data_IF_510309937347
#
_entry.id   IF_510309937347
#
_cell.length_a   1.000
_cell.length_b   1.000
_cell.length_c   1.000
_cell.angle_alpha   90.00
_cell.angle_beta   90.00
_cell.angle_gamma   90.00
#
_symmetry.space_group_name_H-M   'P 1'
#
loop_
_entity.id
_entity.type
_entity.pdbx_description
1 polymer ?
#
# COMPACT_ATOMS: atom_id res chain seq x y z
N UNK A 1 -11.46 10.09 16.89
CA UNK A 1 -10.02 9.28 16.03
C UNK A 1 -9.05 10.14 15.82
N UNK A 2 -8.00 9.46 16.87
CA UNK A 2 -6.94 10.07 16.54
C UNK A 2 -6.53 10.27 15.15
N UNK A 3 -6.15 11.45 14.38
CA UNK A 3 -5.93 11.74 12.88
C UNK A 3 -4.38 10.96 12.84
N UNK A 4 -4.15 9.81 12.71
CA UNK A 4 -2.57 9.41 12.18
C UNK A 4 -2.66 9.24 10.90
N UNK A 5 -1.68 9.91 10.44
CA UNK A 5 -0.92 9.45 9.30
C UNK A 5 -0.45 8.03 9.09
N UNK A 6 -0.88 7.59 7.89
CA UNK A 6 -0.10 6.14 8.05
C UNK A 6 1.01 6.61 7.08
N UNK A 7 2.03 7.82 6.63
CA UNK A 7 2.82 7.92 5.96
C UNK A 7 4.23 7.10 6.69
N UNK A 8 4.57 7.01 7.71
CA UNK A 8 5.39 6.33 8.59
C UNK A 8 4.97 4.97 8.32
N UNK A 9 4.17 4.21 8.32
CA UNK A 9 3.68 3.17 8.09
C UNK A 9 4.85 1.88 7.02
N UNK A 10 5.95 2.61 6.27
CA UNK A 10 6.33 2.01 5.46
C UNK A 10 8.09 1.42 5.80
N UNK A 11 8.50 0.87 4.78
CA UNK A 11 10.12 0.79 5.15
C UNK A 11 10.96 1.69 4.61
N UNK A 12 12.04 1.73 5.25
CA UNK A 12 13.03 2.73 5.12
C UNK A 12 13.57 2.79 3.68
N UNK A 13 13.87 1.99 3.21
CA UNK A 13 14.19 2.00 1.95
C UNK A 13 13.27 2.99 1.09
N UNK A 14 11.68 2.69 1.10
CA UNK A 14 11.04 3.72 0.03
C UNK A 14 11.43 4.82 0.21
N UNK A 15 11.24 5.58 1.49
CA UNK A 15 12.57 7.07 1.39
C UNK A 15 13.72 7.04 0.95
N UNK A 16 14.13 6.24 0.99
CA UNK A 16 15.94 6.12 0.57
C UNK A 16 15.77 6.09 -1.18
N UNK A 17 14.91 5.66 -1.69
CA UNK A 17 14.86 5.26 -2.85
C UNK A 17 14.17 6.33 -3.37
N UNK A 18 13.29 6.94 -2.84
CA UNK A 18 12.92 8.31 -3.50
C UNK A 18 13.65 9.29 -3.68
N UNK A 19 14.65 9.53 -2.52
CA UNK A 19 15.99 10.14 -2.15
C UNK A 19 16.81 10.39 -3.35
N UNK A 20 17.17 8.86 -4.25
CA UNK A 20 18.00 8.64 -4.91
C UNK A 20 17.29 9.22 -6.02
N UNK A 21 16.07 8.76 -6.83
CA UNK A 21 15.05 9.32 -7.60
C UNK A 21 15.09 10.40 -7.75
N UNK A 22 15.13 11.34 -6.70
CA UNK A 22 14.91 12.94 -7.14
C UNK A 22 16.52 13.41 -7.29
N UNK A 23 17.42 12.81 -7.05
CA UNK A 23 18.40 13.38 -7.18
C UNK A 23 18.61 13.05 -8.61
N UNK A 24 18.63 11.89 -9.41
CA UNK A 24 18.62 11.22 -10.57
C UNK A 24 17.51 11.96 -11.50
N UNK A 25 16.76 12.61 -11.08
CA UNK A 25 15.45 12.95 -11.92
C UNK A 25 14.65 12.32 -12.36
N UNK A 26 14.48 11.01 -11.81
CA UNK A 26 13.58 9.65 -12.51
C UNK A 26 12.42 10.02 -11.33
N UNK A 27 12.26 10.15 -10.21
CA UNK A 27 11.00 10.47 -9.11
C UNK A 27 9.76 11.32 -9.70
N UNK A 28 9.90 12.18 -10.98
CA UNK A 28 8.67 12.70 -11.85
C UNK A 28 8.44 11.11 -12.87
N UNK A 29 9.20 10.55 -12.94
CA UNK A 29 8.98 9.13 -14.18
C UNK A 29 7.31 8.71 -14.85
N UNK A 30 6.70 8.60 -15.05
CA UNK A 30 5.39 7.76 -14.92
C UNK A 30 5.25 6.53 -14.92
N UNK A 31 4.93 5.45 -14.05
CA UNK A 31 5.42 4.11 -13.96
C UNK A 31 3.48 3.59 -13.74
N UNK A 32 3.50 1.86 -13.64
CA UNK A 32 2.54 1.88 -12.94
C UNK A 32 2.79 0.70 -12.07
N UNK A 33 2.72 0.56 -10.66
CA UNK A 33 2.95 -0.35 -10.01
C UNK A 33 1.45 -1.42 -9.67
N UNK A 34 1.67 -2.69 -9.82
CA UNK A 34 1.07 -3.89 -9.86
C UNK A 34 0.88 -4.59 -8.35
N UNK A 35 0.01 -4.78 -7.76
CA UNK A 35 -0.27 -5.80 -6.29
C UNK A 35 -0.75 -7.28 -6.98
N UNK A 36 -0.17 -8.18 -6.98
CA UNK A 36 -0.72 -9.70 -7.01
C UNK A 36 0.16 -10.66 -6.03
N UNK A 37 -0.82 -11.55 -5.60
CA UNK A 37 0.04 -12.87 -5.16
C UNK A 37 1.11 -13.34 -6.16
N UNK A 38 2.01 -13.87 -5.77
CA UNK A 38 2.93 -14.65 -6.28
C UNK A 38 3.04 -16.10 -6.18
N UNK A 39 2.18 -16.60 -4.84
CA UNK A 39 1.63 -17.86 -5.22
C UNK A 39 0.75 -17.56 -3.65
N UNK A 40 -0.38 -18.76 -3.52
CA UNK A 40 -1.19 -19.05 -2.31
C UNK A 40 -0.60 -20.30 -1.64
N UNK A 41 -1.11 -20.11 -0.30
CA UNK A 41 -0.57 -21.39 0.53
C UNK A 41 -1.02 -22.93 0.91
N UNK A 42 -0.55 -23.83 0.89
CA UNK A 42 -0.69 -25.04 -0.33
C UNK A 42 -2.19 -25.61 0.09
N UNK A 43 -2.99 -26.00 -1.31
CA UNK A 43 -4.52 -26.73 -0.66
C UNK A 43 -4.82 -25.65 -1.87
N UNK A 44 -4.63 -23.87 -1.29
CA UNK A 44 -5.33 -22.84 -1.47
C UNK A 44 -5.15 -22.50 -3.07
N UNK A 45 -6.84 -22.50 -3.92
CA UNK A 45 -6.80 -22.23 -5.07
C UNK A 45 -7.26 -21.14 -5.83
N UNK A 46 -7.83 -20.11 -4.84
CA UNK A 46 -8.36 -18.94 -5.01
C UNK A 46 -8.10 -17.80 -3.77
N UNK A 47 -7.47 -16.36 -3.70
CA UNK A 47 -7.73 -15.45 -2.38
C UNK A 47 -8.98 -15.19 -2.99
N UNK A 48 -9.08 -14.56 -1.49
CA UNK A 48 -10.90 -12.90 -1.72
C UNK A 48 -9.84 -12.03 -1.04
N UNK A 49 -10.05 -10.70 -2.04
CA UNK A 49 -9.65 -9.61 -1.76
C UNK A 49 -10.26 -8.86 -0.66
N UNK A 50 -9.69 -8.14 -0.06
CA UNK A 50 -10.05 -7.35 1.12
C UNK A 50 -8.92 -6.40 1.68
N UNK A 51 -9.17 -5.06 2.30
CA UNK A 51 -8.45 -4.09 2.23
C UNK A 51 -8.50 -3.27 1.12
N UNK A 52 -8.87 -2.91 0.61
CA UNK A 52 -9.40 -1.76 -1.01
C UNK A 52 -10.01 -0.48 0.29
N UNK A 53 -11.12 -0.61 0.23
CA UNK A 53 -11.29 0.72 1.58
C UNK A 53 -10.41 1.09 2.06
N UNK A 54 -9.93 0.48 3.24
CA UNK A 54 -8.98 0.90 4.12
C UNK A 54 -7.57 1.28 3.32
N UNK A 55 -7.20 0.88 2.08
CA UNK A 55 -6.32 1.58 1.29
C UNK A 55 -7.04 3.09 0.99
N UNK A 56 -7.72 2.80 0.52
CA UNK A 56 -8.74 4.02 0.34
C UNK A 56 -8.25 5.23 1.25
N UNK A 57 -8.76 4.74 2.68
CA UNK A 57 -9.19 5.91 3.63
C UNK A 57 -7.81 5.78 3.75
N UNK A 58 -6.52 5.66 4.26
CA UNK A 58 -5.56 5.47 4.23
C UNK A 58 -4.79 6.28 3.32
N UNK A 59 -5.06 6.20 2.35
CA UNK A 59 -4.55 7.71 1.19
C UNK A 59 -5.27 9.28 0.98
N UNK A 60 -6.41 9.17 1.72
CA UNK A 60 -7.21 10.43 2.10
C UNK A 60 -6.25 11.04 3.24
N UNK A 61 -5.37 10.35 4.17
CA UNK A 61 -5.15 10.86 5.08
C UNK A 61 -3.63 10.54 5.33
N UNK A 62 -2.82 10.23 3.63
CA UNK A 62 -2.06 10.10 3.94
C UNK A 62 -0.93 11.09 3.78
N UNK A 63 -0.26 12.17 4.55
CA UNK A 63 0.52 12.92 4.83
C UNK A 63 1.81 13.03 5.52
N UNK A 64 2.76 13.99 5.72
CA UNK A 64 3.71 14.31 6.86
C UNK A 64 3.36 15.27 7.25
N UNK A 65 3.51 15.17 8.55
CA UNK A 65 3.38 16.26 9.79
C UNK A 65 4.72 16.69 10.07
N UNK A 66 5.05 17.80 10.39
CA UNK A 66 6.04 18.31 11.22
C UNK A 66 6.64 17.27 11.73
N UNK A 67 6.37 16.49 12.88
CA UNK A 67 7.43 15.59 13.79
C UNK A 67 7.76 14.19 12.80
N UNK A 68 7.01 14.53 11.56
CA UNK A 68 7.33 12.61 10.73
C UNK A 68 8.92 13.79 9.77
N UNK A 69 8.43 15.38 9.59
CA UNK A 69 9.52 15.28 8.26
C UNK A 69 10.80 15.72 9.26
N UNK A 70 10.39 16.23 10.39
CA UNK A 70 11.42 15.87 11.73
C UNK A 70 12.55 14.85 11.93
N UNK A 71 11.75 13.78 11.78
CA UNK A 71 12.11 12.67 12.23
C UNK A 71 13.40 12.04 11.20
N UNK A 72 12.63 11.99 10.04
CA UNK A 72 13.27 11.72 8.59
C UNK A 72 14.66 12.62 8.70
N UNK A 73 14.73 14.08 8.68
CA UNK A 73 15.46 15.18 9.06
C UNK A 73 16.64 14.93 10.18
N UNK A 74 16.37 14.39 11.25
CA UNK A 74 17.07 14.07 12.41
C UNK A 74 17.74 13.51 12.15
N UNK A 75 17.37 11.98 11.52
CA UNK A 75 17.99 11.02 11.47
C UNK A 75 18.80 10.61 9.98
N UNK A 76 18.62 12.09 9.19
CA UNK A 76 19.59 12.07 7.69
C UNK A 76 19.31 10.48 7.02
N UNK A 77 17.82 10.48 7.14
CA UNK A 77 17.09 9.20 6.42
C UNK A 77 17.42 9.52 4.90
N UNK A 78 16.84 10.99 4.14
CA UNK A 78 16.88 11.51 3.57
C UNK A 78 17.71 12.92 3.29
N UNK A 79 17.73 13.70 2.03
CA UNK A 79 18.48 15.05 1.86
C UNK A 79 17.53 16.15 2.03
N UNK A 80 17.64 16.94 2.41
CA UNK A 80 17.10 18.42 2.49
C UNK A 80 15.72 18.41 1.14
N UNK A 81 16.41 18.19 0.19
CA UNK A 81 15.59 18.63 -0.92
C UNK A 81 14.57 18.08 -1.41
N UNK A 82 14.74 16.24 -0.73
CA UNK A 82 13.46 15.14 -0.52
C UNK A 82 12.70 15.57 0.73
N UNK A 83 13.05 16.16 1.93
CA UNK A 83 12.10 16.58 3.04
C UNK A 83 11.26 17.98 2.43
N UNK A 84 11.71 18.82 1.38
CA UNK A 84 11.05 19.77 0.73
C UNK A 84 10.19 19.19 0.26
N UNK A 85 10.34 18.43 -0.72
CA UNK A 85 9.54 17.35 -1.70
C UNK A 85 8.20 16.62 -0.92
N UNK A 86 8.40 16.21 0.06
CA UNK A 86 7.79 15.33 0.82
C UNK A 86 6.67 16.20 2.15
N UNK A 87 7.02 17.62 2.50
CA UNK A 87 6.05 18.53 2.78
C UNK A 87 5.43 18.90 1.78
N UNK A 88 5.17 18.78 1.04
CA UNK A 88 4.21 19.31 -0.32
C UNK A 88 3.32 17.56 -0.94
N UNK A 89 3.92 16.55 -0.53
CA UNK A 89 3.40 15.63 -1.06
C UNK A 89 1.96 15.11 -0.96
N UNK A 90 1.32 14.77 -2.10
CA UNK A 90 0.18 14.12 -1.91
C UNK A 90 -0.40 13.34 -3.80
N UNK A 91 -1.08 12.39 -3.08
CA UNK A 91 -0.92 11.40 -4.41
C UNK A 91 -1.74 11.92 -5.45
N UNK A 92 -1.86 12.30 -6.79
CA UNK A 92 -2.11 12.66 -7.30
C UNK A 92 -2.49 11.40 -8.75
N UNK A 93 -2.13 10.53 -8.16
CA UNK A 93 -2.25 9.50 -9.34
C UNK A 93 -3.72 8.85 -9.33
N UNK A 94 -4.00 7.19 -9.93
CA UNK A 94 -4.97 6.79 -9.94
C UNK A 94 -4.59 5.33 -9.27
N UNK A 95 -5.52 4.67 -8.97
CA UNK A 95 -5.50 3.51 -8.00
C UNK A 95 -7.04 2.53 -8.95
N UNK A 96 -6.49 1.55 -9.67
CA UNK A 96 -7.91 0.33 -10.47
C UNK A 96 -7.41 -0.86 -9.57
N UNK A 97 -8.52 -1.51 -8.93
CA UNK A 97 -8.42 -2.74 -8.94
C UNK A 97 -9.47 -3.53 -8.70
N UNK A 98 -9.42 -5.04 -8.04
CA UNK A 98 -10.79 -5.64 -7.51
C UNK A 98 -11.78 -5.08 -6.46
N UNK A 99 -12.76 -5.01 -6.53
CA UNK A 99 -13.95 -4.94 -5.41
C UNK A 99 -13.65 -5.54 -4.33
N UNK A 100 -14.07 -5.50 -2.74
CA UNK A 100 -14.12 -6.48 -1.60
C UNK A 100 -14.96 -7.56 -2.28
N UNK A 101 -13.90 -8.54 -1.95
CA UNK A 101 -15.11 -10.13 -1.97
C UNK A 101 -15.13 -10.81 -3.43
N UNK A 102 -14.08 -10.12 -4.36
CA UNK A 102 -13.89 -10.43 -5.30
C UNK A 102 -12.62 -11.87 -5.54
N UNK A 103 -12.91 -12.70 -6.15
CA UNK A 103 -11.87 -13.66 -5.49
C UNK A 103 -10.62 -13.67 -6.86
N UNK A 104 -9.76 -13.95 -6.73
CA UNK A 104 -8.82 -13.25 -7.17
C UNK A 104 -7.57 -15.26 -7.31
N UNK A 105 -6.31 -15.11 -8.05
CA UNK A 105 -5.75 -15.84 -8.39
C UNK A 105 -4.14 -15.34 -8.63
N UNK A 106 -3.04 -16.12 -8.05
CA UNK A 106 -1.59 -16.25 -8.51
C UNK A 106 -1.49 -15.55 -9.52
N UNK A 107 -0.20 -14.47 -9.66
CA UNK A 107 0.00 -13.99 -10.59
C UNK A 107 -1.02 -13.02 -11.26
N UNK A 108 -2.30 -12.76 -10.75
CA UNK A 108 -3.02 -11.67 -11.43
C UNK A 108 -3.48 -10.48 -10.65
N UNK A 109 -3.06 -9.25 -11.25
CA UNK A 109 -2.88 -8.24 -10.69
C UNK A 109 -4.18 -8.04 -9.87
N UNK A 110 -4.37 -7.55 -9.00
CA UNK A 110 -5.66 -7.09 -7.90
C UNK A 110 -5.76 -5.74 -7.88
N UNK A 111 -4.32 -5.36 -7.76
CA UNK A 111 -4.48 -3.44 -7.83
C UNK A 111 -3.04 -2.96 -8.59
N UNK A 112 -3.70 -1.97 -9.28
CA UNK A 112 -2.82 -0.47 -9.68
C UNK A 112 -2.80 0.66 -9.59
N UNK A 113 -1.61 1.16 -9.40
CA UNK A 113 -0.93 1.82 -8.74
C UNK A 113 -0.54 3.01 -10.15
N UNK A 114 -1.18 4.23 -10.36
CA UNK A 114 -0.80 4.88 -11.58
C UNK A 114 -0.65 6.10 -11.15
N UNK A 115 0.56 6.67 -11.38
CA UNK A 115 1.46 7.35 -11.03
C UNK A 115 2.69 8.02 -11.03
N UNK A 116 3.61 8.93 -10.43
CA UNK A 116 4.84 8.87 -10.44
C UNK A 116 5.77 8.06 -10.02
N UNK A 117 7.35 7.24 -10.06
CA UNK A 117 7.60 6.61 -9.11
C UNK A 117 7.94 7.09 -7.80
N UNK A 118 8.14 8.45 -7.76
CA UNK A 118 8.08 8.86 -6.08
C UNK A 118 6.78 8.83 -5.43
N UNK A 119 5.69 9.05 -5.67
CA UNK A 119 4.37 8.66 -5.14
C UNK A 119 4.49 7.32 -5.30
N UNK A 120 4.43 6.47 -6.40
CA UNK A 120 3.79 4.87 -6.40
C UNK A 120 5.16 4.31 -5.03
N UNK A 121 6.25 4.59 -5.05
CA UNK A 121 7.38 4.00 -3.71
C UNK A 121 6.86 4.13 -2.29
N UNK A 122 6.81 5.27 -2.48
CA UNK A 122 6.00 5.70 -1.06
C UNK A 122 4.60 5.03 -0.52
N UNK A 123 3.71 4.73 -1.65
CA UNK A 123 2.50 4.09 -1.02
C UNK A 123 2.48 2.27 -1.03
N UNK A 124 4.23 1.75 -1.50
CA UNK A 124 4.34 0.05 -1.76
C UNK A 124 3.58 -0.54 -0.39
N UNK A 125 4.65 -0.20 0.59
CA UNK A 125 4.18 -1.08 1.59
C UNK A 125 3.28 -0.69 2.52
N UNK A 126 2.68 0.28 2.10
CA UNK A 126 1.24 0.72 3.29
C UNK A 126 0.43 -0.22 2.14
N UNK A 127 0.30 -0.41 0.98
CA UNK A 127 -0.69 -0.70 0.14
C UNK A 127 -0.59 -2.55 0.19
N UNK A 128 0.73 -3.51 0.52
CA UNK A 128 1.07 -4.59 0.49
C UNK A 128 0.59 -4.47 1.54
N UNK A 129 1.04 -4.48 2.73
CA UNK A 129 0.44 -4.96 4.42
C UNK A 129 -0.88 -4.88 4.35
N UNK A 130 -1.97 -4.04 3.59
CA UNK A 130 -3.51 -4.11 4.14
C UNK A 130 -4.10 -4.78 2.90
N UNK A 131 -3.56 -4.96 2.21
CA UNK A 131 -3.98 -5.70 1.47
C UNK A 131 -3.74 -7.29 1.44
N UNK A 132 -2.02 -7.78 2.17
CA UNK A 132 -2.25 -8.82 2.29
C UNK A 132 -2.61 -9.82 3.93
N UNK A 133 -2.51 -8.49 4.73
CA UNK A 133 -3.36 -8.96 6.06
C UNK A 133 -5.00 -9.61 5.70
N UNK A 134 -5.22 -8.64 4.97
CA UNK A 134 -7.31 -8.14 5.00
C UNK A 134 -7.62 -9.27 4.49
N UNK A 135 -6.88 -9.61 3.20
CA UNK A 135 -6.98 -10.61 2.17
C UNK A 135 -6.61 -12.08 2.76
N UNK A 136 -5.72 -12.35 3.44
CA UNK A 136 -5.24 -13.49 4.39
C UNK A 136 -6.30 -14.46 4.92
N UNK A 137 -6.82 -12.99 6.02
CA UNK A 137 -8.27 -13.02 6.61
C UNK A 137 -9.72 -13.54 5.89
N UNK A 138 -9.44 -12.97 5.09
CA UNK A 138 -11.10 -12.73 4.36
C UNK A 138 -11.08 -14.43 3.96
N UNK A 139 -10.06 -14.46 2.77
CA UNK A 139 -9.61 -15.82 1.92
C UNK A 139 -9.80 -17.19 3.39
N UNK A 140 -9.41 -16.94 4.23
CA UNK A 140 -9.39 -17.78 5.50
C UNK A 140 -10.92 -17.84 5.56
N UNK A 141 -11.72 -16.81 6.18
CA UNK A 141 -13.34 -16.63 6.57
C UNK A 141 -14.01 -17.06 5.11
N UNK A 142 -13.30 -17.09 4.48
CA UNK A 142 -14.63 -17.55 2.97
C UNK A 142 -14.40 -19.39 3.37
N UNK A 143 -14.12 -19.99 3.26
CA UNK A 143 -13.72 -21.27 4.09
C UNK A 143 -14.24 -21.73 4.66
N UNK A 144 -13.98 -21.21 5.98
CA UNK A 144 -14.66 -21.53 7.41
C UNK A 144 -16.19 -21.57 7.22
N UNK A 145 -16.75 -20.39 6.27
CA UNK A 145 -18.19 -20.06 6.42
C UNK A 145 -18.60 -20.91 5.30
N UNK A 146 -17.87 -21.58 4.10
CA UNK A 146 -18.75 -22.48 3.19
C UNK A 146 -18.25 -23.80 4.02
N UNK A 147 -17.65 -24.19 4.62
CA UNK A 147 -17.41 -25.41 5.59
C UNK A 147 -18.88 -25.27 7.06
N UNK A 148 -19.20 -24.28 7.51
CA UNK A 148 -19.72 -24.03 8.78
C UNK A 148 -21.20 -24.28 7.65
N UNK A 149 -21.56 -23.56 6.69
CA UNK A 149 -22.84 -23.99 5.68
C UNK A 149 -24.02 -22.90 7.03
N UNK A 150 -24.65 -23.52 7.32
CA UNK A 150 -26.11 -22.62 7.82
C UNK A 150 -25.63 -22.28 9.52
N UNK A 151 -24.00 -22.82 9.76
CA UNK A 151 -23.54 -22.51 11.12
C UNK A 151 -23.09 -20.83 11.32
N UNK A 152 -23.49 -19.57 12.26
CA UNK A 152 -22.25 -18.71 12.84
C UNK A 152 -20.99 -19.15 12.96
N UNK A 153 -20.18 -18.44 12.06
CA UNK A 153 -18.99 -18.09 12.34
C UNK A 153 -18.59 -17.02 13.06
N UNK A 154 -17.95 -17.24 14.89
CA UNK A 154 -17.38 -16.26 15.16
C UNK A 154 -16.09 -15.87 15.34
#
# INVERSE_FOLDING_TARGET
MVDYSPALMTDMYEYTMLDAALKDGTANRKCVFEVFTRHLPEGRRYGVVAGTGRILDALEHFHLDDEDLKFLSDRHVVSPETIKWLENFHFAGSIKGYREGEMFFPNSPILQVEGTFGECTLLETLILSVLNYDSAVASAASRMVSAAKDRPCM
#
